data_IF_755544340343
#
_entry.id   IF_755544340343
#
_cell.length_a   1.000
_cell.length_b   1.000
_cell.length_c   1.000
_cell.angle_alpha   90.00
_cell.angle_beta   90.00
_cell.angle_gamma   90.00
#
_symmetry.space_group_name_H-M   'P 1'
#
loop_
_entity.id
_entity.type
_entity.pdbx_description
1 polymer ?
#
# COMPACT_ATOMS: atom_id res chain seq x y z
N UNK A 1 9.45 -14.90 6.82
CA UNK A 1 10.54 -13.39 6.73
C UNK A 1 9.78 -12.97 7.99
N UNK A 2 10.16 -11.35 8.67
CA UNK A 2 9.71 -10.82 10.00
C UNK A 2 9.18 -9.90 9.41
N UNK A 3 7.92 -10.04 9.99
CA UNK A 3 6.83 -9.17 9.29
C UNK A 3 7.64 -7.09 9.49
N UNK A 4 7.99 -6.85 10.43
CA UNK A 4 8.84 -5.51 10.58
C UNK A 4 10.07 -5.46 8.93
N UNK A 5 10.39 -6.77 8.79
CA UNK A 5 11.37 -6.47 7.76
C UNK A 5 10.89 -6.33 6.65
N UNK A 6 9.86 -7.40 6.15
CA UNK A 6 8.97 -7.04 4.69
C UNK A 6 8.08 -5.69 5.19
N UNK A 7 7.87 -5.12 5.71
CA UNK A 7 6.55 -4.08 6.36
C UNK A 7 7.89 -2.70 5.94
N UNK A 8 9.31 -2.90 6.25
CA UNK A 8 10.16 -2.00 5.82
C UNK A 8 10.65 -2.23 4.44
N UNK A 9 10.63 -3.34 3.69
CA UNK A 9 10.63 -3.37 2.60
C UNK A 9 10.18 -2.84 1.27
N UNK A 10 8.37 -3.25 1.39
CA UNK A 10 6.94 -2.58 0.92
C UNK A 10 7.49 -1.21 1.10
N UNK A 11 7.65 -0.44 2.04
CA UNK A 11 7.85 1.00 2.60
C UNK A 11 9.03 1.66 1.51
N UNK A 12 10.07 1.30 2.09
CA UNK A 12 11.36 1.53 0.90
C UNK A 12 10.57 1.64 -1.00
N UNK A 13 10.70 0.55 -0.93
CA UNK A 13 9.69 0.23 -2.64
C UNK A 13 8.71 1.34 -2.87
N UNK A 14 8.08 1.73 -1.93
CA UNK A 14 6.82 2.95 -2.08
C UNK A 14 7.65 4.22 -2.18
N UNK A 15 8.59 4.49 -1.76
CA UNK A 15 9.39 5.54 -1.42
C UNK A 15 10.47 5.89 -3.00
N UNK A 16 10.68 4.85 -3.24
CA UNK A 16 11.67 4.43 -4.33
C UNK A 16 10.92 4.89 -5.48
N UNK A 17 9.65 4.35 -5.75
CA UNK A 17 9.05 4.52 -6.40
C UNK A 17 8.33 6.00 -6.70
N UNK A 18 8.31 6.45 -5.77
CA UNK A 18 7.59 7.95 -5.77
C UNK A 18 8.77 8.93 -5.70
N UNK A 19 9.63 8.28 -5.53
CA UNK A 19 11.25 9.77 -6.16
C UNK A 19 11.40 9.37 -7.10
N UNK A 20 11.75 8.28 -7.68
CA UNK A 20 11.69 7.84 -9.08
C UNK A 20 10.96 9.19 -10.28
N UNK A 21 9.54 8.98 -9.76
CA UNK A 21 8.07 9.56 -10.72
C UNK A 21 7.80 10.39 -10.34
N UNK A 22 8.48 11.69 -9.14
CA UNK A 22 7.86 12.81 -8.74
C UNK A 22 7.89 13.89 -9.52
N UNK A 23 8.37 14.82 -9.10
CA UNK A 23 8.54 16.00 -9.65
C UNK A 23 9.72 16.41 -9.67
N UNK A 24 10.50 16.41 -10.86
CA UNK A 24 12.06 16.48 -11.15
C UNK A 24 12.03 17.62 -11.70
N UNK A 25 13.26 18.30 -11.41
CA UNK A 25 14.22 19.42 -12.49
C UNK A 25 14.20 18.74 -13.86
N UNK A 26 14.15 19.76 -14.97
CA UNK A 26 14.46 19.49 -16.38
C UNK A 26 16.23 18.58 -16.54
N UNK A 27 16.45 17.92 -15.46
CA UNK A 27 17.70 17.29 -15.82
C UNK A 27 17.80 16.36 -15.09
N UNK A 28 17.88 14.99 -16.11
CA UNK A 28 18.12 13.82 -15.95
C UNK A 28 18.54 13.20 -14.35
N UNK A 29 17.63 12.45 -14.00
CA UNK A 29 18.30 11.65 -12.00
C UNK A 29 18.76 10.63 -12.70
N UNK A 30 20.03 10.60 -11.56
CA UNK A 30 21.00 9.79 -10.90
C UNK A 30 20.25 8.80 -10.51
N UNK A 31 19.40 7.90 -10.68
CA UNK A 31 18.56 6.82 -10.13
C UNK A 31 19.32 6.01 -9.54
N UNK A 32 20.68 5.35 -9.62
CA UNK A 32 21.77 4.84 -8.62
C UNK A 32 22.14 5.74 -7.63
N UNK A 33 22.29 6.65 -7.56
CA UNK A 33 22.56 7.53 -6.12
C UNK A 33 21.38 7.98 -5.54
N UNK A 34 20.43 8.47 -5.89
CA UNK A 34 18.98 8.04 -5.28
C UNK A 34 18.19 6.82 -4.23
N UNK A 35 18.10 5.88 -5.40
CA UNK A 35 18.21 4.63 -4.80
C UNK A 35 19.06 4.24 -3.46
N UNK A 36 19.95 4.19 -3.94
CA UNK A 36 21.39 4.48 -2.93
C UNK A 36 21.09 4.90 -1.44
N UNK A 37 20.93 6.43 -1.58
CA UNK A 37 20.85 6.73 -0.77
C UNK A 37 19.18 6.75 0.40
N UNK A 38 18.04 6.48 -1.00
CA UNK A 38 17.16 6.15 0.27
C UNK A 38 17.22 4.63 0.64
N UNK A 39 17.82 3.66 -0.02
CA UNK A 39 17.88 2.30 0.89
C UNK A 39 19.17 2.38 2.35
N UNK A 40 19.95 3.46 2.38
CA UNK A 40 20.74 3.45 3.65
C UNK A 40 19.94 4.62 4.79
N UNK A 41 19.09 5.17 3.66
CA UNK A 41 17.97 6.48 5.15
C UNK A 41 16.83 5.59 5.40
N UNK A 42 16.07 4.61 4.95
CA UNK A 42 14.81 3.71 5.05
C UNK A 42 15.19 2.09 5.74
N UNK A 43 16.28 1.82 5.22
CA UNK A 43 16.46 0.26 5.30
C UNK A 43 17.07 -0.45 6.48
N UNK A 44 17.49 -1.01 7.22
CA UNK A 44 18.17 -1.57 8.07
C UNK A 44 19.62 -2.36 7.23
N UNK A 45 19.62 -2.64 5.92
CA UNK A 45 20.70 -2.97 5.10
C UNK A 45 20.89 -2.43 3.79
N UNK A 46 22.14 -1.94 3.56
CA UNK A 46 22.92 -1.03 3.18
C UNK A 46 22.52 -1.65 1.30
N UNK A 47 22.99 -0.47 0.45
CA UNK A 47 22.65 -0.86 -0.84
C UNK A 47 24.15 -1.65 -1.50
N UNK A 48 24.47 -1.90 -2.07
CA UNK A 48 25.51 -2.51 -2.17
C UNK A 48 25.79 -2.29 -4.14
N UNK A 49 27.01 -1.74 -3.54
CA UNK A 49 28.05 -1.30 -5.14
C UNK A 49 28.11 -2.09 -5.85
N UNK A 50 27.85 -0.96 -7.55
CA UNK A 50 27.82 -2.16 -8.03
C UNK A 50 26.96 -2.71 -8.93
N UNK A 51 25.56 -2.65 -7.88
CA UNK A 51 23.99 -3.07 -8.55
C UNK A 51 23.18 -2.00 -8.80
N UNK A 52 22.39 -2.71 -9.63
CA UNK A 52 21.16 -1.84 -10.19
C UNK A 52 19.93 -2.56 -9.51
N UNK A 53 20.13 -2.91 -8.59
CA UNK A 53 18.82 -3.62 -8.47
C UNK A 53 16.92 -2.79 -8.81
N UNK A 54 17.11 -1.96 -8.95
CA UNK A 54 15.60 -0.99 -9.28
C UNK A 54 15.37 -1.32 -11.06
N UNK A 55 16.52 -1.67 -11.86
CA UNK A 55 16.27 -1.95 -13.15
C UNK A 55 15.71 -3.29 -13.23
N UNK A 56 15.82 -4.16 -12.22
CA UNK A 56 14.87 -5.56 -12.30
C UNK A 56 13.41 -5.53 -11.81
N UNK A 57 13.22 -4.58 -11.49
CA UNK A 57 11.63 -3.86 -10.61
C UNK A 57 10.65 -3.61 -11.31
N UNK A 58 10.28 -4.20 -12.09
CA UNK A 58 8.96 -4.77 -13.22
C UNK A 58 8.20 -3.72 -12.89
N UNK A 59 7.65 -3.10 -11.37
CA UNK A 59 6.52 -2.41 -11.29
C UNK A 59 6.78 -1.07 -11.88
N UNK A 60 7.88 -0.88 -11.93
CA UNK A 60 8.37 0.88 -12.40
C UNK A 60 7.82 0.60 -13.38
N UNK A 61 7.61 -0.02 -14.41
CA UNK A 61 7.42 0.31 -15.96
C UNK A 61 5.69 0.48 -16.21
N UNK A 62 5.48 -0.25 -15.17
CA UNK A 62 3.77 -0.32 -15.76
C UNK A 62 2.88 -0.08 -14.36
N UNK A 63 3.74 0.69 -13.82
CA UNK A 63 2.87 0.62 -12.07
C UNK A 63 3.67 1.97 -11.51
N UNK A 64 4.22 2.67 -12.64
CA UNK A 64 5.02 3.65 -11.67
C UNK A 64 4.31 4.98 -11.08
N UNK A 65 4.34 5.28 -10.12
CA UNK A 65 4.07 6.06 -8.92
C UNK A 65 3.41 5.41 -8.47
N UNK A 66 2.78 4.24 -8.17
CA UNK A 66 1.39 3.37 -8.17
C UNK A 66 2.11 2.42 -6.33
N UNK A 67 3.31 2.33 -6.36
CA UNK A 67 3.83 0.99 -5.70
C UNK A 67 2.90 1.46 -4.26
N UNK A 68 2.84 2.17 -3.95
CA UNK A 68 1.91 2.30 -2.11
C UNK A 68 1.42 1.82 -2.17
N UNK A 69 0.25 1.83 -3.18
CA UNK A 69 -1.09 1.42 -3.47
C UNK A 69 -1.45 -0.32 -2.60
N UNK A 70 -0.04 -0.97 -2.34
CA UNK A 70 -0.16 -2.43 -2.01
C UNK A 70 -0.30 -2.16 -0.57
N UNK A 71 0.49 -1.30 0.20
CA UNK A 71 0.02 -0.70 1.66
C UNK A 71 -1.07 -0.49 1.91
N UNK A 72 -1.26 0.76 1.12
CA UNK A 72 -2.70 1.50 1.01
C UNK A 72 -3.42 0.42 1.41
N UNK A 73 -3.86 -0.63 0.34
CA UNK A 73 -4.86 -1.40 -0.25
C UNK A 73 -4.81 -2.32 1.35
N UNK A 74 -3.31 -2.42 1.70
CA UNK A 74 -3.41 -3.75 2.86
C UNK A 74 -3.62 -3.49 3.86
N UNK A 75 -3.73 -1.99 4.24
CA UNK A 75 -4.45 -1.06 5.29
C UNK A 75 -6.14 -1.60 5.72
N UNK A 76 -6.81 -1.37 4.39
CA UNK A 76 -7.98 -1.78 4.15
C UNK A 76 -8.33 -3.14 4.07
N UNK A 77 -7.81 -3.87 3.80
CA UNK A 77 -7.69 -5.34 3.78
C UNK A 77 -7.92 -6.22 5.09
N UNK A 78 -6.80 -5.37 6.18
CA UNK A 78 -6.58 -5.76 7.58
C UNK A 78 -7.69 -5.21 8.02
N UNK A 79 -8.41 -4.32 8.08
CA UNK A 79 -9.42 -3.32 8.87
C UNK A 79 -10.19 -4.46 8.68
N UNK A 80 -10.94 -4.61 7.11
CA UNK A 80 -12.24 -4.93 6.74
C UNK A 80 -11.75 -6.71 7.08
N UNK A 81 -10.91 -7.53 7.36
CA UNK A 81 -10.78 -8.32 8.11
C UNK A 81 -10.86 -8.95 9.79
N UNK A 82 -10.21 -8.19 10.10
CA UNK A 82 -10.52 -7.62 11.80
C UNK A 82 -11.69 -7.53 12.17
N UNK A 83 -12.46 -6.57 11.47
CA UNK A 83 -13.67 -6.11 12.20
C UNK A 83 -14.91 -6.97 11.23
N UNK A 84 -15.06 -6.92 10.00
CA UNK A 84 -16.22 -7.85 9.84
C UNK A 84 -16.07 -9.25 9.20
N UNK A 85 -15.05 -9.95 9.02
CA UNK A 85 -14.64 -11.09 8.63
C UNK A 85 -13.97 -11.96 9.99
N UNK A 86 -13.10 -11.61 10.83
CA UNK A 86 -12.39 -12.30 11.78
C UNK A 86 -13.58 -12.82 12.51
N UNK A 87 -14.70 -12.48 13.24
CA UNK A 87 -15.64 -13.43 14.03
C UNK A 87 -16.38 -14.58 13.61
N UNK A 88 -16.54 -14.85 11.75
CA UNK A 88 -17.53 -15.60 11.50
C UNK A 88 -16.29 -15.51 9.88
N UNK A 89 -15.52 -16.38 9.65
CA UNK A 89 -14.96 -16.31 8.17
C UNK A 89 -15.54 -16.76 7.16
N UNK A 90 -16.45 -17.57 7.39
CA UNK A 90 -16.78 -18.74 6.92
C UNK A 90 -18.93 -17.96 6.36
N UNK A 91 -19.22 -17.30 7.49
CA UNK A 91 -20.77 -16.52 7.19
C UNK A 91 -20.98 -16.28 5.72
N UNK A 92 -22.11 -16.83 5.64
CA UNK A 92 -22.68 -16.42 4.24
C UNK A 92 -23.16 -15.12 3.96
N UNK A 93 -23.91 -14.66 4.97
CA UNK A 93 -24.25 -13.39 5.12
C UNK A 93 -23.14 -12.58 4.71
N UNK A 94 -21.45 -12.50 5.49
CA UNK A 94 -20.82 -11.86 5.36
C UNK A 94 -20.06 -11.79 3.58
N UNK A 95 -19.86 -13.32 3.77
CA UNK A 95 -20.04 -13.63 1.58
C UNK A 95 -21.00 -12.70 0.93
N UNK A 96 -21.82 -12.69 1.32
CA UNK A 96 -22.52 -11.95 0.14
C UNK A 96 -22.83 -10.23 0.09
N UNK A 97 -22.19 -10.14 1.74
CA UNK A 97 -22.13 -8.66 1.62
C UNK A 97 -21.05 -8.33 1.13
N UNK A 98 -19.80 -9.28 0.71
CA UNK A 98 -18.74 -8.98 0.19
C UNK A 98 -18.46 -8.80 -1.35
N UNK A 99 -19.53 -9.93 -1.45
CA UNK A 99 -19.96 -9.76 -3.44
C UNK A 99 -21.06 -8.60 -3.78
N UNK A 100 -22.28 -8.59 -2.87
CA UNK A 100 -22.87 -7.26 -3.25
C UNK A 100 -22.63 -5.99 -3.03
N UNK A 101 -22.05 -5.68 -2.26
CA UNK A 101 -21.48 -3.96 -1.62
C UNK A 101 -20.60 -3.51 -2.06
N UNK A 102 -19.05 -4.66 -2.08
CA UNK A 102 -18.04 -4.24 -2.62
C UNK A 102 -17.57 -5.20 -4.23
N UNK A 103 -17.76 -6.21 -4.04
CA UNK A 103 -17.08 -6.67 -5.19
C UNK A 103 -18.03 -6.14 -6.78
N UNK A 104 -18.70 -6.69 -6.74
CA UNK A 104 -19.84 -7.03 -7.88
C UNK A 104 -19.95 -5.17 -8.92
N UNK A 105 -19.33 -4.31 -8.29
CA UNK A 105 -19.71 -3.36 -9.04
C UNK A 105 -18.68 -2.66 -9.94
N UNK A 106 -17.48 -3.41 -9.72
CA UNK A 106 -15.93 -3.25 -10.14
C UNK A 106 -15.62 -1.68 -10.25
N UNK A 107 -14.92 -0.78 -11.23
CA UNK A 107 -14.90 0.71 -11.01
C UNK A 107 -16.22 1.54 -11.56
N UNK A 108 -16.90 1.09 -11.55
CA UNK A 108 -18.26 1.93 -11.75
C UNK A 108 -18.88 2.72 -10.98
N UNK A 109 -18.23 2.04 -9.34
CA UNK A 109 -18.63 2.71 -8.70
C UNK A 109 -17.86 3.52 -7.30
N UNK A 110 -17.87 4.34 -7.18
CA UNK A 110 -16.60 5.27 -6.45
C UNK A 110 -15.89 4.35 -5.34
N UNK A 111 -15.22 4.64 -5.37
CA UNK A 111 -14.23 3.76 -4.47
C UNK A 111 -14.51 3.58 -2.30
N UNK A 112 -14.80 4.71 -2.09
CA UNK A 112 -15.35 5.28 -0.69
C UNK A 112 -16.63 4.76 -0.68
N UNK A 113 -17.50 5.40 -1.23
CA UNK A 113 -19.01 4.66 -1.01
C UNK A 113 -18.82 3.36 -1.19
N UNK A 114 -18.20 2.45 -2.25
CA UNK A 114 -17.90 0.91 -1.92
C UNK A 114 -17.47 0.55 -0.24
N UNK A 115 -16.34 1.57 0.10
CA UNK A 115 -15.75 1.03 1.48
C UNK A 115 -16.49 1.16 2.76
N UNK A 116 -17.10 2.53 2.97
CA UNK A 116 -18.29 2.93 3.42
C UNK A 116 -19.59 2.19 3.59
N UNK A 117 -20.16 1.48 2.10
CA UNK A 117 -21.16 0.43 2.55
C UNK A 117 -21.25 -0.53 2.75
N UNK A 118 -20.39 -1.40 2.80
CA UNK A 118 -19.30 -2.30 3.05
C UNK A 118 -19.36 -2.27 4.52
N UNK A 119 -17.90 -1.62 4.69
CA UNK A 119 -16.86 -1.82 6.08
C UNK A 119 -17.57 -0.67 6.96
N UNK A 120 -18.33 0.34 6.77
CA UNK A 120 -18.33 1.23 7.89
C UNK A 120 -17.53 2.37 7.77
N UNK A 121 -17.88 3.97 8.10
CA UNK A 121 -17.51 4.92 8.38
C UNK A 121 -15.93 4.98 8.61
N UNK A 122 -15.83 4.22 9.73
CA UNK A 122 -14.32 4.52 10.34
C UNK A 122 -13.34 3.92 9.95
N UNK A 123 -14.26 3.39 8.22
CA UNK A 123 -12.67 2.58 7.35
C UNK A 123 -11.94 3.77 6.95
N UNK A 124 -12.44 4.94 6.68
CA UNK A 124 -11.62 5.78 5.61
C UNK A 124 -11.61 7.17 6.54
N UNK A 125 -10.70 7.86 6.22
CA UNK A 125 -10.71 9.44 6.91
C UNK A 125 -10.02 10.28 5.53
N UNK A 126 -11.18 11.18 5.51
CA UNK A 126 -10.67 12.22 4.54
C UNK A 126 -9.67 13.36 4.59
N UNK A 127 -8.40 13.58 3.90
CA UNK A 127 -7.48 14.63 4.46
C UNK A 127 -6.87 15.00 2.89
N UNK A 128 -6.71 16.57 2.66
CA UNK A 128 -5.94 16.94 2.01
C UNK A 128 -6.43 16.80 0.32
N UNK A 129 -7.71 16.64 0.46
CA UNK A 129 -8.53 16.09 -0.90
C UNK A 129 -8.63 14.70 -1.40
N UNK A 130 -7.79 14.02 -0.69
CA UNK A 130 -7.35 12.11 -0.95
C UNK A 130 -8.36 11.28 0.37
N UNK A 131 -7.94 10.53 0.29
CA UNK A 131 -8.02 9.03 1.02
C UNK A 131 -7.25 8.56 2.03
N UNK A 132 -7.11 8.55 3.26
CA UNK A 132 -6.59 8.01 4.33
C UNK A 132 -6.93 6.86 5.10
N UNK A 133 -6.81 5.38 4.87
CA UNK A 133 -6.90 4.56 5.69
C UNK A 133 -6.47 4.38 7.29
N UNK A 134 -7.34 4.08 8.09
CA UNK A 134 -6.90 3.54 9.33
C UNK A 134 -6.09 2.51 9.43
N UNK A 135 -4.99 2.77 10.07
CA UNK A 135 -3.91 2.13 10.19
C UNK A 135 -4.10 1.24 11.36
N UNK A 136 -4.60 1.46 12.45
CA UNK A 136 -4.64 0.11 13.59
C UNK A 136 -4.64 -0.85 13.29
N UNK A 137 -5.83 -1.59 12.59
CA UNK A 137 -5.33 -2.63 12.42
C UNK A 137 -4.38 -3.20 12.13
N UNK A 138 -3.47 -2.93 10.94
CA UNK A 138 -2.39 -3.24 10.62
C UNK A 138 -1.02 -3.38 11.39
N UNK A 139 -1.11 -2.13 12.14
CA UNK A 139 0.07 -1.65 13.18
C UNK A 139 -0.44 -3.09 14.32
N UNK A 140 -1.09 -3.59 14.60
CA UNK A 140 -1.37 -4.46 15.48
C UNK A 140 -1.23 -5.62 15.21
N UNK A 141 -1.79 -6.17 13.92
CA UNK A 141 -0.84 -7.01 13.10
C UNK A 141 0.74 -7.52 12.68
N UNK A 142 0.81 -6.62 12.40
CA UNK A 142 2.57 -6.33 12.20
C UNK A 142 3.22 -6.38 14.26
N UNK A 143 2.44 -5.66 15.31
CA UNK A 143 2.85 -5.50 16.10
C UNK A 143 4.05 -4.32 16.44
N UNK A 144 3.67 -3.61 16.16
CA UNK A 144 3.61 -1.86 16.47
C UNK A 144 2.89 -1.46 17.22
#
# INVERSE_FOLDING_TARGET
MFPATDLQRQVFYSIMDLTLFGEHTSKPVDTISAVADLKRKHTSWNYVEGTHWHTRFSHLINYGAGYYSYLYARCFATTIWQEVCQGDPLSRSTGSAIRDKFLRHGGAKDPSVLLKDFAGDSVIKNSGGGIIPDISSLCKEVGL
#
